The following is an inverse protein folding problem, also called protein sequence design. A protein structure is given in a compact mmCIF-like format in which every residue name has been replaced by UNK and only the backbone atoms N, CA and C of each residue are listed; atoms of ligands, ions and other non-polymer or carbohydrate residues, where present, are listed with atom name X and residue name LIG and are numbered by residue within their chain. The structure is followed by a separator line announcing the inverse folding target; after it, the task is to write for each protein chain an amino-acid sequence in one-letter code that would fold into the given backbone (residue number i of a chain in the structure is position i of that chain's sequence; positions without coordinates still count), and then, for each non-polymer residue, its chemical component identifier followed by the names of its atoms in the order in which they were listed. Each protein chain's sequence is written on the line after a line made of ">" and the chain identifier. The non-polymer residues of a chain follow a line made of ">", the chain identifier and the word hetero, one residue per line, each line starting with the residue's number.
data_IF_976592985318
#
_entry.id   IF_976592985318
#
_cell.length_a   1.000
_cell.length_b   1.000
_cell.length_c   1.000
_cell.angle_alpha   90.00
_cell.angle_beta   90.00
_cell.angle_gamma   90.00
#
_symmetry.space_group_name_H-M   'P 1'
#
loop_
_entity.id
_entity.type
_entity.pdbx_description
1 polymer ?
#
# COMPACT_ATOMS: atom_id res chain seq x y z
N UNK A 1 -34.49 27.31 8.17
CA UNK A 1 -32.93 27.70 9.07
C UNK A 1 -32.46 28.84 7.92
N UNK A 2 -31.94 29.48 8.97
CA UNK A 2 -31.55 30.82 8.18
C UNK A 2 -29.62 30.95 8.57
N UNK A 3 -28.83 30.57 7.34
CA UNK A 3 -27.41 30.37 7.09
C UNK A 3 -26.74 31.18 8.36
N UNK A 4 -26.02 31.05 9.06
CA UNK A 4 -25.07 31.82 9.93
C UNK A 4 -24.28 32.67 9.03
N UNK A 5 -24.32 33.78 9.35
CA UNK A 5 -23.41 35.25 8.48
C UNK A 5 -22.15 35.43 8.85
N UNK A 6 -21.31 34.39 9.91
CA UNK A 6 -20.35 34.58 10.20
C UNK A 6 -18.98 34.16 10.11
N UNK A 7 -19.09 33.14 8.75
CA UNK A 7 -17.53 32.67 8.21
C UNK A 7 -17.33 33.78 7.14
N UNK A 8 -17.79 34.78 6.48
CA UNK A 8 -17.43 35.46 5.59
C UNK A 8 -16.37 36.63 5.82
N UNK A 9 -15.89 37.07 6.98
CA UNK A 9 -15.11 38.47 7.42
C UNK A 9 -14.07 38.34 7.50
N UNK A 10 -12.98 37.23 7.50
CA UNK A 10 -11.58 37.36 8.22
C UNK A 10 -10.81 36.56 6.82
N UNK A 11 -11.72 35.82 5.63
CA UNK A 11 -10.73 35.47 4.58
C UNK A 11 -10.61 36.51 3.39
N UNK A 12 -10.94 37.41 3.17
CA UNK A 12 -10.71 38.50 2.37
C UNK A 12 -9.02 39.44 2.07
N UNK A 13 -8.19 39.29 2.90
CA UNK A 13 -6.74 40.04 2.96
C UNK A 13 -5.71 39.04 2.98
N UNK A 14 -5.26 38.46 1.98
CA UNK A 14 -3.71 38.67 1.86
C UNK A 14 -2.87 38.37 0.30
N UNK A 15 -3.21 39.42 -0.65
CA UNK A 15 -2.12 39.14 -1.70
C UNK A 15 -1.45 40.16 -1.52
N UNK A 16 0.23 40.82 -1.55
CA UNK A 16 0.81 39.68 -2.50
C UNK A 16 2.04 39.73 -2.72
N UNK A 17 3.26 38.80 -3.57
CA UNK A 17 4.56 38.83 -3.82
C UNK A 17 5.85 39.38 -2.83
N UNK A 18 6.61 38.72 -2.72
CA UNK A 18 8.08 38.89 -1.93
C UNK A 18 7.89 38.43 -0.61
N UNK A 19 8.13 36.89 -0.40
CA UNK A 19 8.11 37.24 1.31
C UNK A 19 8.71 34.78 1.31
N UNK A 20 9.52 34.61 0.52
CA UNK A 20 9.88 33.34 0.54
C UNK A 20 11.63 33.31 1.61
N UNK A 21 12.60 33.96 1.30
CA UNK A 21 13.52 33.79 2.32
C UNK A 21 13.85 33.62 3.67
N UNK A 22 12.73 34.15 4.23
CA UNK A 22 12.97 34.47 5.95
C UNK A 22 12.25 33.58 6.98
N UNK A 23 11.26 32.88 6.39
CA UNK A 23 10.43 32.29 7.45
C UNK A 23 11.42 31.00 8.20
N UNK A 24 12.20 30.14 7.09
CA UNK A 24 12.47 29.19 7.94
C UNK A 24 13.45 29.43 8.64
N UNK A 25 13.98 30.36 8.48
CA UNK A 25 15.38 30.87 9.51
C UNK A 25 14.85 31.15 10.78
N UNK A 26 13.77 32.04 10.83
CA UNK A 26 12.92 32.78 12.15
C UNK A 26 12.84 31.55 12.87
N UNK A 27 12.18 30.09 12.97
CA UNK A 27 11.89 29.44 13.69
C UNK A 27 12.96 28.25 14.42
N UNK A 28 14.01 28.35 13.25
CA UNK A 28 15.41 28.32 14.29
C UNK A 28 15.68 29.23 15.04
N UNK A 29 15.73 30.35 14.69
CA UNK A 29 16.73 31.51 15.14
C UNK A 29 15.65 31.60 16.83
N UNK A 30 14.27 31.53 17.21
CA UNK A 30 13.68 31.07 18.55
C UNK A 30 14.15 30.78 19.14
N UNK A 31 14.14 29.10 18.62
CA UNK A 31 14.54 28.03 19.57
C UNK A 31 16.23 28.15 20.23
N UNK A 32 16.77 28.95 19.50
CA UNK A 32 18.43 28.82 19.54
C UNK A 32 18.61 29.78 21.03
N UNK A 33 17.48 31.42 20.81
CA UNK A 33 17.64 32.66 21.04
C UNK A 33 17.23 32.88 22.44
N UNK A 34 15.76 31.83 22.79
CA UNK A 34 14.28 32.18 24.00
C UNK A 34 15.20 31.75 25.56
N UNK A 35 16.44 31.53 25.58
CA UNK A 35 17.36 30.88 26.65
C UNK A 35 17.83 32.56 26.67
N UNK A 36 18.28 33.23 26.08
CA UNK A 36 19.10 34.19 26.40
C UNK A 36 18.74 35.73 26.67
N UNK A 37 17.52 35.77 26.42
CA UNK A 37 16.87 36.85 26.22
C UNK A 37 15.70 37.81 27.14
N UNK A 38 15.39 36.30 27.98
CA UNK A 38 14.72 36.78 28.88
C UNK A 38 13.78 35.28 29.92
N UNK A 39 13.77 35.64 31.28
CA UNK A 39 13.49 34.47 32.11
C UNK A 39 12.35 34.09 31.94
N UNK A 40 11.44 34.11 31.20
CA UNK A 40 10.22 33.83 30.48
C UNK A 40 10.02 32.59 30.20
N UNK A 41 9.25 31.58 30.44
CA UNK A 41 8.83 30.44 29.73
C UNK A 41 8.65 30.71 28.40
N UNK A 42 9.38 30.21 27.09
CA UNK A 42 8.76 29.84 26.14
C UNK A 42 7.29 29.97 25.34
N UNK A 43 6.48 28.87 26.25
CA UNK A 43 5.36 28.84 25.92
C UNK A 43 4.62 30.30 26.56
N UNK A 44 4.72 30.84 27.55
CA UNK A 44 3.83 31.76 28.20
C UNK A 44 4.28 32.92 27.23
N UNK A 45 5.69 33.15 26.63
CA UNK A 45 6.33 34.11 25.48
C UNK A 45 5.51 33.85 24.36
N UNK A 46 5.17 32.35 23.84
CA UNK A 46 3.90 32.45 22.87
C UNK A 46 2.54 33.55 23.39
N UNK A 47 2.20 32.75 24.21
CA UNK A 47 0.71 33.67 24.47
C UNK A 47 0.69 35.29 24.63
N UNK A 48 2.10 35.62 25.06
CA UNK A 48 1.81 37.07 25.09
C UNK A 48 2.52 37.65 23.76
N UNK A 49 3.18 37.13 22.99
CA UNK A 49 3.09 38.00 22.21
C UNK A 49 2.05 37.71 21.08
N UNK A 50 0.95 36.27 20.98
CA UNK A 50 -0.54 36.31 20.83
C UNK A 50 -1.27 37.15 20.99
N UNK A 51 -1.57 37.53 22.13
CA UNK A 51 -1.97 38.57 22.96
C UNK A 51 -1.91 39.83 22.09
N UNK A 52 -0.17 40.54 21.83
CA UNK A 52 0.12 41.23 21.40
C UNK A 52 -0.78 42.02 20.01
N UNK A 53 -0.67 40.70 18.75
CA UNK A 53 -1.05 40.61 17.86
C UNK A 53 -2.77 40.65 17.75
N UNK A 54 -3.09 39.81 18.47
CA UNK A 54 -4.70 40.44 18.72
C UNK A 54 -5.31 41.76 18.91
N UNK A 55 -3.88 42.40 19.93
CA UNK A 55 -4.54 43.61 20.71
C UNK A 55 -4.40 44.58 19.76
N UNK A 56 -3.48 44.73 18.89
CA UNK A 56 -3.31 45.37 17.19
C UNK A 56 -4.57 45.61 16.20
N UNK A 57 -5.37 44.36 16.83
CA UNK A 57 -6.69 44.08 15.93
C UNK A 57 -6.32 43.63 14.40
N UNK A 58 -7.41 43.31 13.85
CA UNK A 58 -7.46 42.55 12.73
C UNK A 58 -6.43 42.94 10.75
N UNK A 59 -6.69 44.20 11.18
CA UNK A 59 -5.96 45.27 10.07
C UNK A 59 -4.81 45.36 10.29
N UNK A 60 -4.00 45.36 11.24
CA UNK A 60 -2.65 45.37 11.78
C UNK A 60 -1.72 44.38 12.18
N UNK A 61 -2.73 43.27 12.63
CA UNK A 61 -1.92 42.34 13.39
C UNK A 61 -1.28 41.61 12.13
N UNK A 62 -1.14 41.35 10.85
CA UNK A 62 0.12 40.63 10.09
C UNK A 62 0.58 41.30 9.59
N UNK A 63 0.97 42.68 10.04
CA UNK A 63 2.11 43.78 10.04
C UNK A 63 2.88 43.32 11.23
N UNK A 64 2.09 43.44 12.37
CA UNK A 64 2.22 43.26 13.58
C UNK A 64 3.13 41.95 13.84
N UNK A 65 2.61 41.18 13.16
CA UNK A 65 3.16 39.27 12.90
C UNK A 65 4.31 39.65 12.31
N UNK A 66 4.52 39.91 10.87
CA UNK A 66 5.81 40.13 10.31
C UNK A 66 6.92 41.03 11.16
N UNK A 67 6.46 42.34 11.68
CA UNK A 67 7.77 42.60 13.17
C UNK A 67 7.93 42.14 13.71
N UNK A 68 7.12 41.18 14.75
CA UNK A 68 7.72 40.40 15.84
C UNK A 68 8.02 39.07 15.49
N UNK A 69 8.42 38.87 14.25
CA UNK A 69 8.54 37.25 13.24
C UNK A 69 10.06 37.59 13.47
N UNK A 70 10.32 38.75 12.44
CA UNK A 70 11.50 38.88 11.84
C UNK A 70 12.88 40.10 12.92
N UNK A 71 11.77 40.58 13.73
CA UNK A 71 12.92 41.10 14.93
C UNK A 71 12.43 40.92 16.74
N UNK A 72 12.05 39.29 16.69
CA UNK A 72 12.00 38.63 17.89
C UNK A 72 13.21 39.42 18.75
N UNK A 73 14.30 38.86 18.83
CA UNK A 73 14.96 39.14 19.72
C UNK A 73 14.77 40.82 20.63
N UNK A 74 14.47 41.38 20.40
CA UNK A 74 14.41 42.72 20.16
C UNK A 74 13.12 43.27 21.14
N UNK A 75 11.88 42.64 20.82
CA UNK A 75 10.62 42.57 21.07
C UNK A 75 10.79 41.85 22.57
N UNK A 76 11.50 40.77 22.79
CA UNK A 76 10.70 39.71 23.25
C UNK A 76 10.19 40.47 25.10
N UNK A 77 11.42 41.26 25.61
CA UNK A 77 11.12 41.97 27.05
C UNK A 77 9.97 42.83 26.78
N UNK A 78 9.81 43.35 25.75
CA UNK A 78 8.33 44.00 25.54
C UNK A 78 7.19 43.18 25.34
N UNK A 79 7.09 42.02 24.97
CA UNK A 79 6.02 40.91 25.30
C UNK A 79 6.20 40.70 26.12
N UNK A 80 6.65 40.39 27.14
CA UNK A 80 7.26 39.27 28.36
C UNK A 80 5.96 40.11 29.26
N UNK A 81 6.18 41.73 29.04
CA UNK A 81 5.15 42.31 29.79
C UNK A 81 3.46 42.50 29.75
N UNK A 82 3.25 41.44 28.83
CA UNK A 82 1.61 41.83 28.25
C UNK A 82 0.90 41.05 29.25
N UNK A 83 -0.39 41.18 29.70
CA UNK A 83 -0.82 40.50 30.07
C UNK A 83 -2.10 39.70 29.38
N UNK A 84 -1.95 38.18 29.48
CA UNK A 84 -2.52 37.30 28.38
C UNK A 84 -4.13 37.44 28.90
N UNK A 85 -5.04 37.70 27.81
CA UNK A 85 -6.61 37.64 28.62
C UNK A 85 -7.29 36.42 29.01
N UNK A 86 -8.21 35.84 29.47
CA UNK A 86 -8.44 34.77 30.25
C UNK A 86 -9.70 34.13 28.82
N UNK A 87 -9.93 34.71 27.73
CA UNK A 87 -10.59 35.19 26.47
C UNK A 87 -9.85 34.12 25.18
N UNK A 88 -8.88 34.88 25.21
CA UNK A 88 -7.12 34.19 24.50
C UNK A 88 -6.96 32.77 24.75
N UNK A 89 -6.81 32.49 26.32
CA UNK A 89 -6.19 31.63 26.93
C UNK A 89 -7.25 30.46 26.05
N UNK A 90 -8.07 30.74 26.74
CA UNK A 90 -9.10 29.56 26.30
C UNK A 90 -9.71 29.08 24.88
N UNK A 91 -9.80 29.95 24.06
CA UNK A 91 -9.50 29.90 22.96
C UNK A 91 -8.59 29.04 22.22
N UNK A 92 -7.27 29.18 22.67
CA UNK A 92 -5.87 28.85 22.32
C UNK A 92 -6.14 27.14 22.89
N UNK A 93 -6.91 26.68 24.22
CA UNK A 93 -6.88 25.86 24.59
C UNK A 93 -7.75 24.76 23.86
N UNK A 94 -8.77 25.67 24.09
CA UNK A 94 -10.29 24.80 22.87
C UNK A 94 -9.61 24.26 21.63
N UNK A 95 -9.31 25.22 20.97
CA UNK A 95 -8.30 24.90 19.41
C UNK A 95 -7.37 23.87 19.52
N UNK A 96 -6.46 23.58 20.69
CA UNK A 96 -5.48 22.47 20.52
C UNK A 96 -6.11 21.12 21.24
N UNK A 97 -7.43 21.49 22.18
CA UNK A 97 -7.66 20.00 22.38
C UNK A 97 -8.80 19.58 21.50
N UNK A 98 -9.41 20.33 20.39
CA UNK A 98 -10.77 19.82 19.27
C UNK A 98 -9.57 19.85 18.09
N UNK A 99 -8.39 20.33 17.62
CA UNK A 99 -8.18 20.13 16.38
C UNK A 99 -6.70 19.51 16.55
N UNK A 100 -5.81 19.59 17.69
CA UNK A 100 -4.95 18.72 18.27
C UNK A 100 -3.97 17.60 19.04
N UNK A 101 -5.27 17.47 19.63
CA UNK A 101 -5.26 16.76 20.84
C UNK A 101 -5.34 14.89 20.19
N UNK A 102 -4.44 14.04 19.88
CA UNK A 102 -4.49 12.37 20.13
C UNK A 102 -5.82 11.82 20.44
N UNK A 103 -6.78 12.23 20.28
CA UNK A 103 -8.34 11.67 20.48
C UNK A 103 -8.95 11.74 19.83
N UNK A 104 -8.87 10.76 18.57
CA UNK A 104 -9.61 10.21 17.42
C UNK A 104 -10.74 10.98 16.18
N UNK A 105 -10.33 12.12 15.96
CA UNK A 105 -10.84 13.16 15.24
C UNK A 105 -9.60 13.32 14.23
N UNK A 106 -10.37 12.79 13.05
CA UNK A 106 -9.57 12.74 11.90
C UNK A 106 -8.68 14.32 11.11
N UNK A 107 -9.44 15.07 11.99
CA UNK A 107 -9.10 16.62 11.10
C UNK A 107 -7.87 17.52 10.87
N UNK A 108 -6.83 17.16 11.17
CA UNK A 108 -5.66 17.47 10.70
C UNK A 108 -4.40 16.28 11.57
N UNK A 109 -3.79 15.17 11.39
CA UNK A 109 -2.98 14.05 11.71
C UNK A 109 -1.86 15.16 12.04
N UNK A 110 -1.09 15.23 12.98
CA UNK A 110 0.69 15.49 13.65
C UNK A 110 0.83 16.75 13.57
N UNK A 111 -0.59 17.85 14.12
CA UNK A 111 -0.10 19.23 14.23
C UNK A 111 0.14 18.82 16.18
N UNK A 112 1.57 19.26 16.11
CA UNK A 112 1.65 19.61 17.60
C UNK A 112 1.98 20.87 18.59
N UNK A 113 1.27 21.68 19.58
CA UNK A 113 2.05 22.94 19.90
C UNK A 113 3.67 22.90 19.27
N UNK A 114 3.42 23.99 18.92
CA UNK A 114 4.42 24.82 17.98
C UNK A 114 5.06 24.61 17.28
N UNK A 115 4.30 23.54 16.35
CA UNK A 115 4.31 23.27 14.61
C UNK A 115 3.40 24.11 14.12
N UNK A 116 4.29 24.68 12.72
CA UNK A 116 3.46 25.10 12.16
C UNK A 116 2.73 24.48 10.50
N UNK A 117 1.44 24.82 10.24
CA UNK A 117 1.28 23.90 8.70
C UNK A 117 0.15 25.10 8.02
N UNK A 118 0.56 25.35 6.63
CA UNK A 118 0.14 25.69 5.43
C UNK A 118 -1.29 24.90 4.90
N UNK A 119 -2.33 25.59 4.89
CA UNK A 119 -3.21 24.60 3.63
C UNK A 119 -3.64 26.25 2.90
N UNK A 120 -3.45 25.35 1.52
CA UNK A 120 -4.05 26.21 0.90
C UNK A 120 -5.58 25.16 0.04
N UNK A 121 -6.92 25.53 0.53
CA UNK A 121 -7.60 25.03 -0.15
C UNK A 121 -7.98 23.36 0.18
N UNK A 122 -7.62 23.36 1.14
CA UNK A 122 -7.34 21.93 2.10
C UNK A 122 -6.36 20.89 1.81
N UNK A 123 -5.39 21.46 0.78
CA UNK A 123 -4.18 20.99 0.27
C UNK A 123 -3.48 21.28 1.62
N UNK A 124 -2.81 19.90 2.40
CA UNK A 124 -1.29 20.51 3.55
C UNK A 124 -0.29 21.26 2.41
N UNK A 125 0.52 22.13 2.67
CA UNK A 125 1.26 22.33 2.40
C UNK A 125 2.63 22.32 3.27
N UNK A 126 3.82 21.61 3.19
CA UNK A 126 5.15 21.69 3.78
C UNK A 126 5.60 22.65 4.36
N UNK A 127 5.63 23.44 5.17
CA UNK A 127 6.48 25.15 5.26
C UNK A 127 7.76 25.01 5.17
N UNK A 128 8.60 23.48 5.72
CA UNK A 128 10.08 23.50 5.78
C UNK A 128 10.76 23.46 4.06
N UNK A 129 9.53 22.54 3.50
CA UNK A 129 10.29 22.78 1.86
C UNK A 129 9.72 23.60 1.11
N UNK A 130 8.58 24.01 1.30
CA UNK A 130 8.18 25.00 0.18
C UNK A 130 8.88 26.39 -0.61
N UNK A 131 8.79 25.85 -1.74
CA UNK A 131 9.39 27.25 -2.52
C UNK A 131 8.63 27.75 -3.13
N UNK A 132 9.17 29.17 -3.84
CA UNK A 132 8.20 30.27 -4.19
C UNK A 132 8.00 30.00 -5.60
N UNK A 133 8.63 29.45 -5.88
CA UNK A 133 8.38 28.62 -7.45
C UNK A 133 7.26 27.43 -7.54
N UNK A 134 7.45 26.89 -6.03
CA UNK A 134 6.26 25.66 -6.17
C UNK A 134 4.77 26.31 -5.47
N UNK A 135 4.99 26.97 -4.72
CA UNK A 135 3.81 27.83 -4.47
C UNK A 135 3.18 28.04 -5.52
N UNK A 136 3.97 29.33 -6.37
CA UNK A 136 3.25 29.89 -7.93
C UNK A 136 2.70 28.40 -8.56
N UNK A 137 3.38 27.49 -8.82
CA UNK A 137 3.16 26.08 -9.40
C UNK A 137 1.94 25.18 -8.72
N UNK A 138 2.00 25.82 -7.63
CA UNK A 138 0.50 24.85 -6.60
C UNK A 138 -0.70 25.78 -6.89
N UNK A 139 -0.75 27.23 -6.71
CA UNK A 139 -1.44 28.02 -7.23
C UNK A 139 -2.38 27.98 -8.63
N UNK A 140 -0.97 28.15 -9.77
CA UNK A 140 -1.54 27.83 -10.98
C UNK A 140 -2.50 26.56 -11.06
N UNK A 141 -2.00 24.91 -10.12
CA UNK A 141 -2.80 24.17 -10.42
C UNK A 141 -4.29 24.19 -9.92
N UNK A 142 -4.60 25.12 -8.40
CA UNK A 142 -5.46 25.17 -7.92
C UNK A 142 -6.68 26.04 -9.18
N UNK A 143 -5.96 27.14 -9.52
CA UNK A 143 -6.41 27.86 -10.65
C UNK A 143 -7.03 27.62 -11.51
N UNK A 144 -6.49 26.35 -12.22
CA UNK A 144 -7.00 25.36 -13.33
C UNK A 144 -8.36 24.61 -12.68
N UNK A 145 -7.66 24.03 -11.75
CA UNK A 145 -9.26 23.01 -10.99
C UNK A 145 -10.38 23.70 -10.60
N UNK A 146 -10.22 25.20 -9.60
CA UNK A 146 -11.25 25.98 -9.77
C UNK A 146 -11.68 26.44 -11.21
N UNK A 147 -11.27 27.19 -12.12
CA UNK A 147 -11.59 27.36 -13.53
C UNK A 147 -12.42 26.24 -13.71
N UNK A 148 -12.16 25.25 -14.00
CA UNK A 148 -12.56 23.91 -14.43
C UNK A 148 -14.08 23.69 -14.04
N UNK A 149 -14.34 24.08 -12.40
CA UNK A 149 -15.10 23.85 -11.60
C UNK A 149 -16.47 25.16 -12.08
N UNK A 150 -15.76 26.04 -12.08
CA UNK A 150 -16.28 26.85 -12.26
C UNK A 150 -17.27 27.42 -13.77
N UNK A 151 -16.52 26.81 -14.85
CA UNK A 151 -16.90 26.60 -15.92
C UNK A 151 -18.16 25.75 -16.10
N UNK A 152 -18.06 24.52 -15.17
CA UNK A 152 -19.88 23.72 -14.84
C UNK A 152 -20.26 24.51 -14.18
N UNK A 153 -20.71 25.86 -13.75
CA UNK A 153 -21.20 26.48 -12.72
C UNK A 153 -20.97 26.36 -11.38
N UNK A 154 -20.07 25.76 -11.03
CA UNK A 154 -19.75 25.05 -9.29
C UNK A 154 -19.05 26.91 -8.96
N UNK A 155 -19.33 28.04 -8.09
CA UNK A 155 -18.02 28.31 -7.35
C UNK A 155 -17.28 28.52 -6.11
N UNK A 156 -18.19 28.25 -5.00
CA UNK A 156 -17.13 28.17 -3.75
C UNK A 156 -17.33 26.87 -3.56
N UNK A 157 -18.81 26.10 -3.81
CA UNK A 157 -19.32 24.95 -3.41
C UNK A 157 -18.13 23.35 -3.87
N UNK A 158 -17.60 23.88 -4.82
CA UNK A 158 -16.92 22.56 -5.39
C UNK A 158 -15.31 22.20 -4.00
N UNK A 159 -14.90 23.00 -3.45
CA UNK A 159 -14.14 22.63 -2.24
C UNK A 159 -14.99 21.76 -1.13
N UNK A 160 -16.45 22.07 -0.99
CA UNK A 160 -17.25 21.82 -0.19
C UNK A 160 -17.54 19.68 -1.09
N UNK A 161 -17.24 19.95 -2.36
CA UNK A 161 -17.42 18.43 -3.16
C UNK A 161 -16.11 17.84 -3.27
N UNK A 162 -15.10 18.59 -3.52
CA UNK A 162 -14.03 17.88 -3.15
C UNK A 162 -13.44 17.19 -1.67
N UNK A 163 -13.72 18.35 -0.76
CA UNK A 163 -13.53 17.67 0.69
C UNK A 163 -14.52 16.48 1.15
N UNK A 164 -15.91 16.31 0.35
CA UNK A 164 -16.85 15.02 0.96
C UNK A 164 -16.32 14.07 -0.28
N UNK A 165 -14.87 13.73 -1.45
CA UNK A 165 -15.04 13.22 -1.77
C UNK A 165 -13.83 11.98 -1.30
N UNK A 166 -14.26 11.03 -0.91
CA UNK A 166 -13.00 10.09 -0.31
C UNK A 166 -12.46 9.95 -1.87
N UNK A 167 -10.85 10.43 -2.10
CA UNK A 167 -9.91 9.80 -2.43
C UNK A 167 -8.98 8.94 -2.21
N UNK A 168 -9.93 7.74 -2.24
CA UNK A 168 -9.46 6.06 -1.95
C UNK A 168 -8.36 5.87 -2.71
N UNK A 169 -7.30 6.05 -2.66
CA UNK A 169 -5.69 5.62 -3.41
C UNK A 169 -5.99 4.20 -3.75
N UNK A 170 -7.38 3.20 -3.27
CA UNK A 170 -7.50 2.15 -3.73
C UNK A 170 -8.39 1.87 -5.07
N UNK A 171 -8.39 2.79 -5.63
CA UNK A 171 -9.51 2.99 -6.89
C UNK A 171 -8.79 2.38 -8.17
N UNK A 172 -7.33 2.24 -8.22
CA UNK A 172 -6.29 1.83 -9.32
C UNK A 172 -6.27 0.04 -8.97
N UNK A 173 -6.82 -0.24 -7.88
CA UNK A 173 -6.11 -1.95 -7.31
C UNK A 173 -7.28 -2.55 -7.50
N UNK A 174 -7.58 -3.44 -8.21
CA UNK A 174 -8.79 -4.32 -8.72
C UNK A 174 -8.60 -6.30 -8.29
N UNK A 175 -9.10 -7.07 -7.49
CA UNK A 175 -8.90 -8.22 -7.13
C UNK A 175 -9.44 -8.87 -8.21
N UNK A 176 -8.85 -9.75 -8.67
CA UNK A 176 -9.10 -11.38 -10.16
C UNK A 176 -9.73 -12.04 -8.82
N UNK A 177 -10.71 -12.85 -9.12
CA UNK A 177 -11.29 -14.27 -8.68
C UNK A 177 -10.60 -15.38 -10.10
N UNK A 178 -9.64 -16.29 -9.39
CA UNK A 178 -8.82 -17.42 -9.50
C UNK A 178 -9.62 -18.40 -9.84
N UNK A 179 -10.53 -18.58 -8.49
CA UNK A 179 -11.16 -19.79 -8.73
C UNK A 179 -11.35 -21.00 -9.71
N UNK A 180 -11.86 -19.91 -11.00
CA UNK A 180 -12.16 -21.00 -12.15
C UNK A 180 -10.67 -21.61 -13.32
N UNK A 181 -9.62 -20.89 -12.63
CA UNK A 181 -8.51 -20.91 -13.26
C UNK A 181 -7.59 -21.76 -13.25
N UNK A 182 -8.69 -23.49 -12.85
CA UNK A 182 -7.70 -24.59 -12.84
C UNK A 182 -6.25 -25.13 -11.84
N UNK A 183 -6.76 -24.44 -10.48
CA UNK A 183 -5.48 -23.97 -9.58
C UNK A 183 -5.02 -25.24 -8.72
N UNK A 184 -3.58 -25.40 -8.77
CA UNK A 184 -3.20 -26.82 -7.91
C UNK A 184 -2.98 -25.91 -6.67
N UNK A 185 -3.16 -26.41 -5.61
CA UNK A 185 -2.77 -25.52 -4.30
C UNK A 185 -1.40 -26.68 -3.67
N UNK A 186 -0.66 -26.33 -3.04
CA UNK A 186 0.32 -27.38 -2.75
C UNK A 186 0.27 -27.14 -1.29
N UNK A 187 -0.19 -26.72 -0.81
CA UNK A 187 -0.70 -27.22 1.14
C UNK A 187 -1.73 -26.43 1.21
N UNK A 188 -2.29 -27.03 2.61
CA UNK A 188 -3.56 -26.17 3.05
C UNK A 188 -3.16 -26.15 4.81
N UNK A 189 -3.61 -24.93 4.92
CA UNK A 189 -3.38 -24.70 6.91
C UNK A 189 -4.23 -25.02 7.48
N UNK A 190 -5.63 -25.55 6.76
CA UNK A 190 -6.49 -26.05 7.47
C UNK A 190 -6.84 -27.57 7.98
N UNK A 191 -5.99 -28.35 7.19
CA UNK A 191 -6.02 -29.85 6.81
C UNK A 191 -4.55 -30.78 7.47
N UNK A 192 -3.53 -29.99 6.66
CA UNK A 192 -2.00 -30.48 6.50
C UNK A 192 -1.90 -30.63 7.96
N UNK A 193 -0.99 -32.20 8.34
CA UNK A 193 -0.67 -32.52 9.48
C UNK A 193 0.33 -31.69 9.85
N UNK A 194 0.92 -30.97 8.96
CA UNK A 194 2.34 -29.72 9.46
C UNK A 194 1.64 -28.46 10.10
N UNK A 195 0.69 -28.17 9.97
CA UNK A 195 0.23 -26.75 10.57
C UNK A 195 -1.01 -27.44 11.70
N UNK A 196 -0.72 -28.43 11.97
CA UNK A 196 -1.80 -28.91 13.43
C UNK A 196 -1.31 -28.45 14.60
N UNK A 197 0.01 -28.09 14.92
CA UNK A 197 0.72 -27.27 16.09
C UNK A 197 0.24 -25.33 16.28
N UNK A 198 -0.11 -25.33 15.16
CA UNK A 198 -0.47 -23.95 15.22
C UNK A 198 -2.07 -24.08 15.90
N UNK A 199 -2.10 -22.66 16.06
CA UNK A 199 -4.12 -22.57 16.99
C UNK A 199 -4.98 -22.46 15.43
N UNK A 200 -6.20 -22.62 15.75
CA UNK A 200 -7.04 -22.43 14.66
C UNK A 200 -8.44 -21.22 14.60
N UNK A 201 -7.85 -20.55 15.58
CA UNK A 201 -9.24 -19.42 15.75
C UNK A 201 -8.48 -17.56 15.33
N UNK A 202 -9.84 -17.57 14.53
CA UNK A 202 -9.52 -16.41 14.00
C UNK A 202 -9.36 -14.86 14.90
N UNK A 203 -10.15 -15.03 16.28
CA UNK A 203 -9.32 -14.44 16.83
C UNK A 203 -7.80 -13.91 17.65
N UNK A 204 -7.10 -14.88 16.64
CA UNK A 204 -5.67 -14.76 17.17
C UNK A 204 -4.92 -13.75 16.28
N UNK A 205 -6.03 -12.87 15.17
CA UNK A 205 -6.05 -11.39 14.09
C UNK A 205 -5.54 -10.66 15.11
N UNK A 206 -6.64 -10.37 16.28
CA UNK A 206 -6.56 -9.35 17.66
C UNK A 206 -5.50 -9.83 18.98
N UNK A 207 -4.93 -10.70 18.60
CA UNK A 207 -4.00 -10.65 19.80
C UNK A 207 -2.51 -9.72 19.15
N UNK A 208 -1.72 -9.03 19.87
CA UNK A 208 -0.22 -8.55 19.54
C UNK A 208 0.44 -9.05 19.05
N UNK A 209 0.87 -8.86 18.35
CA UNK A 209 2.15 -9.66 17.54
C UNK A 209 3.46 -9.09 17.07
N UNK A 210 4.46 -9.52 16.56
CA UNK A 210 5.63 -8.82 16.26
C UNK A 210 5.27 -8.20 14.78
N UNK A 211 5.44 -6.67 14.65
CA UNK A 211 5.75 -5.89 13.67
C UNK A 211 6.65 -6.89 12.23
N UNK A 212 5.86 -6.69 11.18
CA UNK A 212 6.98 -7.43 10.00
C UNK A 212 6.96 -8.76 10.45
N UNK A 213 6.10 -9.50 10.98
CA UNK A 213 5.61 -11.07 11.42
C UNK A 213 4.65 -11.62 10.45
N UNK A 214 4.14 -12.57 9.68
CA UNK A 214 2.72 -13.13 9.82
C UNK A 214 2.49 -14.19 10.71
N UNK A 215 1.12 -13.55 11.47
CA UNK A 215 1.06 -14.49 12.11
C UNK A 215 0.24 -16.01 11.93
N UNK A 216 1.40 -16.98 12.57
CA UNK A 216 0.77 -18.19 12.18
C UNK A 216 -0.53 -18.65 12.36
N UNK A 217 -1.24 -18.88 11.98
CA UNK A 217 -2.85 -19.43 12.10
C UNK A 217 -2.94 -20.09 11.03
N UNK A 218 -3.65 -21.61 11.79
CA UNK A 218 -3.83 -22.52 10.95
C UNK A 218 -5.47 -22.30 9.97
N UNK A 219 -5.59 -21.73 9.17
CA UNK A 219 -6.58 -20.84 8.68
C UNK A 219 -6.21 -20.53 7.49
N UNK A 220 -6.63 -20.66 6.62
CA UNK A 220 -7.08 -20.24 5.55
C UNK A 220 -7.29 -18.28 4.86
N UNK A 221 -6.31 -17.47 5.53
CA UNK A 221 -6.58 -15.84 5.93
C UNK A 221 -5.97 -15.64 4.27
N UNK A 222 -4.81 -16.03 4.07
CA UNK A 222 -4.01 -15.53 2.68
C UNK A 222 -3.83 -16.35 1.54
N UNK A 223 -3.98 -16.26 0.61
CA UNK A 223 -3.68 -16.96 -0.60
C UNK A 223 -2.68 -16.48 -1.53
N UNK A 224 -1.73 -17.15 -1.64
CA UNK A 224 -0.72 -16.54 -2.84
C UNK A 224 -0.99 -17.51 -3.86
N UNK A 225 -1.04 -16.73 -5.19
CA UNK A 225 -1.51 -18.00 -6.07
C UNK A 225 0.01 -17.16 -7.33
N UNK A 226 -0.03 -17.90 -7.13
CA UNK A 226 1.22 -18.07 -8.54
C UNK A 226 1.28 -18.08 -10.10
N UNK A 227 1.18 -17.12 -11.20
CA UNK A 227 0.32 -17.14 -13.00
C UNK A 227 1.94 -17.29 -13.16
N UNK A 228 2.24 -18.79 -13.70
CA UNK A 228 3.86 -19.05 -14.56
C UNK A 228 3.77 -19.43 -15.60
N UNK A 229 4.12 -19.26 -15.99
CA UNK A 229 4.67 -20.12 -17.64
C UNK A 229 5.54 -20.94 -17.62
N UNK A 230 6.57 -22.28 -17.25
CA UNK A 230 7.35 -22.55 -16.76
C UNK A 230 8.36 -22.43 -18.20
N UNK A 231 8.31 -22.12 -18.93
CA UNK A 231 8.76 -22.43 -20.19
C UNK A 231 9.87 -20.55 -19.83
N UNK A 232 9.49 -19.68 -19.52
CA UNK A 232 9.73 -18.49 -19.11
C UNK A 232 10.59 -18.91 -17.44
N UNK A 233 12.23 -18.19 -17.96
CA UNK A 233 12.99 -18.01 -17.13
C UNK A 233 12.50 -17.27 -15.78
N UNK A 234 11.51 -16.22 -15.65
CA UNK A 234 11.16 -15.17 -14.46
C UNK A 234 10.51 -16.45 -13.91
N UNK A 235 9.49 -16.92 -14.40
CA UNK A 235 8.42 -18.31 -14.12
C UNK A 235 9.25 -19.41 -13.24
N UNK A 236 10.30 -19.75 -13.40
CA UNK A 236 10.87 -20.65 -13.03
C UNK A 236 11.50 -20.13 -11.44
N UNK A 237 12.21 -19.04 -11.59
CA UNK A 237 12.75 -18.64 -10.46
C UNK A 237 11.24 -18.56 -9.44
N UNK A 238 9.97 -18.29 -9.59
CA UNK A 238 9.02 -17.83 -8.79
C UNK A 238 8.19 -19.51 -8.42
N UNK A 239 8.57 -20.47 -9.72
CA UNK A 239 8.46 -22.21 -8.63
C UNK A 239 9.07 -22.50 -7.60
N UNK A 240 10.32 -21.77 -7.86
CA UNK A 240 11.41 -22.22 -6.95
C UNK A 240 11.06 -21.26 -5.13
N UNK A 241 10.79 -19.92 -5.65
CA UNK A 241 10.01 -19.17 -4.45
C UNK A 241 8.89 -19.97 -3.40
N UNK A 242 7.75 -20.47 -4.41
CA UNK A 242 6.64 -20.67 -3.97
C UNK A 242 6.96 -22.14 -3.60
N UNK A 243 8.10 -22.81 -3.74
CA UNK A 243 8.34 -24.11 -3.21
C UNK A 243 8.89 -23.67 -1.77
N UNK A 244 9.90 -22.73 -1.72
CA UNK A 244 10.93 -22.50 -0.77
C UNK A 244 9.86 -21.51 0.73
N UNK A 245 8.63 -20.89 0.25
CA UNK A 245 7.87 -20.77 1.34
C UNK A 245 6.54 -21.92 1.72
N UNK A 246 6.85 -22.87 1.17
CA UNK A 246 6.08 -23.92 1.50
C UNK A 246 7.30 -24.71 2.55
N UNK A 247 8.29 -24.74 2.11
CA UNK A 247 9.04 -25.43 3.10
C UNK A 247 9.31 -24.72 4.45
N UNK A 248 9.75 -23.48 4.08
CA UNK A 248 9.88 -22.73 5.19
C UNK A 248 8.69 -22.06 6.62
N UNK A 249 7.47 -23.02 6.07
CA UNK A 249 5.94 -22.94 6.72
C UNK A 249 5.33 -21.42 6.82
N UNK A 250 5.73 -20.85 5.97
CA UNK A 250 5.01 -19.46 5.74
C UNK A 250 3.17 -19.42 5.97
N UNK A 251 2.60 -18.94 6.67
CA UNK A 251 1.49 -18.84 6.89
C UNK A 251 0.45 -18.72 6.08
N UNK A 252 1.33 -18.70 4.54
CA UNK A 252 -0.15 -18.70 3.45
C UNK A 252 -0.36 -19.84 2.90
N UNK A 253 -1.61 -19.88 2.32
CA UNK A 253 -2.05 -21.03 1.19
C UNK A 253 -1.60 -21.00 0.07
N UNK A 254 -0.44 -21.53 -0.51
CA UNK A 254 0.28 -21.26 -2.39
C UNK A 254 -0.68 -22.08 -2.97
N UNK A 255 -0.71 -21.28 -4.01
CA UNK A 255 -0.87 -22.13 -5.63
C UNK A 255 -0.22 -21.45 -6.57
N UNK A 256 -0.76 -23.05 -7.30
CA UNK A 256 0.20 -22.37 -8.93
C UNK A 256 -0.81 -22.67 -9.84
N UNK A 257 -0.85 -21.86 -10.79
CA UNK A 257 -1.62 -21.54 -12.54
C UNK A 257 -0.87 -21.81 -13.30
N UNK A 258 -0.50 -23.02 -14.05
CA UNK A 258 0.23 -22.55 -15.85
C UNK A 258 -0.53 -22.27 -16.30
N UNK A 259 0.12 -21.45 -16.89
CA UNK A 259 0.03 -20.80 -18.25
C UNK A 259 0.65 -20.98 -19.54
N UNK A 260 0.65 -22.11 -20.45
CA UNK A 260 1.41 -22.81 -21.15
C UNK A 260 -0.06 -22.69 -22.55
N UNK A 261 0.88 -23.02 -23.75
CA UNK A 261 0.15 -23.17 -25.04
C UNK A 261 -1.60 -23.91 -25.03
N UNK A 262 -2.37 -23.14 -25.41
CA UNK A 262 -4.00 -23.41 -25.34
C UNK A 262 -3.96 -24.37 -26.71
N UNK A 263 -3.43 -24.29 -27.62
CA UNK A 263 -3.51 -25.08 -28.60
C UNK A 263 -3.70 -26.77 -28.71
N UNK A 264 -4.85 -27.09 -28.84
CA UNK A 264 -4.91 -28.57 -29.04
C UNK A 264 -4.09 -29.60 -29.95
N UNK A 265 -3.29 -29.00 -31.22
CA UNK A 265 -2.46 -29.64 -31.63
C UNK A 265 -1.26 -29.51 -30.74
N UNK A 266 -0.93 -28.91 -30.49
CA UNK A 266 0.11 -28.52 -29.99
C UNK A 266 0.46 -29.68 -28.33
N UNK A 267 1.23 -30.49 -28.67
CA UNK A 267 1.88 -31.27 -28.08
C UNK A 267 3.18 -31.11 -26.72
N UNK A 268 3.27 -32.08 -25.10
CA UNK A 268 4.60 -31.75 -24.76
C UNK A 268 5.57 -32.33 -25.53
N UNK A 269 5.70 -32.65 -26.85
CA UNK A 269 6.51 -33.08 -27.43
C UNK A 269 7.05 -31.88 -28.42
N UNK A 270 6.12 -31.04 -28.57
CA UNK A 270 6.55 -29.47 -29.48
C UNK A 270 6.69 -28.50 -28.32
N UNK A 271 5.72 -28.24 -27.88
CA UNK A 271 6.09 -27.10 -26.28
C UNK A 271 6.77 -27.56 -25.09
N UNK A 272 7.74 -27.03 -24.68
CA UNK A 272 8.73 -27.01 -23.50
C UNK A 272 7.47 -26.77 -22.34
N UNK A 273 6.45 -25.61 -22.23
CA UNK A 273 5.70 -25.37 -21.08
C UNK A 273 4.73 -26.84 -20.84
N UNK A 274 3.61 -26.86 -22.48
CA UNK A 274 3.01 -28.36 -21.61
C UNK A 274 4.08 -28.90 -21.39
N UNK A 275 5.08 -29.76 -21.65
CA UNK A 275 5.71 -30.49 -21.74
C UNK A 275 5.74 -30.60 -20.01
N UNK A 276 6.17 -29.20 -19.50
CA UNK A 276 6.57 -29.34 -17.94
C UNK A 276 5.46 -29.41 -16.89
N UNK A 277 4.25 -29.03 -17.56
CA UNK A 277 2.99 -29.42 -17.02
C UNK A 277 2.35 -30.76 -17.12
N UNK A 278 2.52 -31.44 -18.21
CA UNK A 278 2.46 -33.00 -18.15
C UNK A 278 3.58 -33.54 -16.95
N UNK A 279 4.59 -33.46 -17.29
CA UNK A 279 5.45 -33.63 -16.00
C UNK A 279 5.08 -33.38 -14.96
N UNK A 280 4.49 -32.56 -14.43
CA UNK A 280 4.04 -32.10 -13.38
C UNK A 280 2.82 -33.02 -12.77
N UNK A 281 1.58 -33.05 -13.96
CA UNK A 281 0.42 -33.92 -13.50
C UNK A 281 1.23 -35.42 -13.95
N UNK A 282 1.93 -35.83 -14.13
CA UNK A 282 1.98 -37.28 -14.12
C UNK A 282 3.06 -37.38 -13.22
N UNK A 283 3.72 -36.73 -12.22
CA UNK A 283 4.49 -36.74 -10.46
C UNK A 283 3.50 -36.47 -9.57
N UNK A 284 2.36 -35.95 -10.09
CA UNK A 284 1.41 -35.58 -8.69
C UNK A 284 0.35 -36.57 -8.70
N UNK A 285 0.50 -37.34 -9.47
CA UNK A 285 -0.62 -38.76 -9.83
C UNK A 285 -0.23 -39.69 -8.66
N UNK A 286 1.68 -40.15 -8.59
CA UNK A 286 1.75 -40.80 -8.17
C UNK A 286 2.53 -40.29 -6.31
N UNK A 287 2.47 -39.07 -6.31
CA UNK A 287 3.22 -38.14 -5.00
C UNK A 287 2.10 -37.11 -4.98
N UNK A 288 2.77 -36.56 -4.21
CA UNK A 288 1.95 -35.14 -3.66
C UNK A 288 2.44 -34.04 -4.20
N UNK A 289 1.30 -32.88 -4.09
CA UNK A 289 1.51 -31.39 -5.17
C UNK A 289 2.74 -31.05 -5.22
N UNK A 290 3.46 -30.97 -3.80
CA UNK A 290 4.85 -30.34 -3.55
C UNK A 290 5.85 -31.17 -3.77
N UNK A 291 5.71 -32.50 -3.62
CA UNK A 291 6.75 -33.46 -4.12
C UNK A 291 6.69 -33.61 -5.59
N UNK A 292 6.18 -33.28 -6.17
CA UNK A 292 5.90 -32.88 -8.11
C UNK A 292 6.62 -32.17 -8.22
N UNK A 293 6.71 -30.59 -7.30
CA UNK A 293 7.51 -29.08 -7.63
C UNK A 293 8.40 -28.80 -7.39
N UNK A 294 8.83 -30.39 -6.29
CA UNK A 294 10.01 -30.27 -5.66
C UNK A 294 11.16 -30.61 -6.81
N UNK A 295 10.52 -31.72 -7.34
CA UNK A 295 11.38 -32.80 -8.74
C UNK A 295 10.78 -31.76 -9.83
N UNK A 296 10.51 -31.50 -10.46
CA UNK A 296 10.39 -30.15 -11.13
C UNK A 296 11.35 -29.00 -11.12
N UNK A 297 11.34 -28.62 -10.05
CA UNK A 297 12.26 -27.12 -9.71
C UNK A 297 13.75 -28.06 -9.99
N UNK A 298 13.97 -29.26 -9.12
CA UNK A 298 15.58 -30.07 -9.10
C UNK A 298 16.10 -30.41 -10.62
N UNK A 299 14.92 -30.76 -11.88
CA UNK A 299 14.90 -30.51 -13.20
C UNK A 299 15.41 -29.17 -13.72
N UNK A 300 14.57 -28.06 -13.30
CA UNK A 300 14.77 -27.03 -14.07
C UNK A 300 16.13 -26.52 -13.70
N UNK A 301 16.42 -26.66 -12.42
CA UNK A 301 17.81 -25.76 -11.90
C UNK A 301 18.93 -25.72 -12.83
N UNK A 302 18.98 -26.97 -13.80
CA UNK A 302 20.00 -26.94 -14.62
C UNK A 302 19.79 -26.00 -15.99
N UNK A 303 18.58 -25.52 -15.62
CA UNK A 303 17.91 -24.31 -17.07
C UNK A 303 18.34 -23.21 -16.51
N UNK A 304 18.26 -22.81 -15.14
CA UNK A 304 17.87 -21.55 -14.78
C UNK A 304 18.67 -20.41 -15.68
N UNK A 305 19.59 -20.76 -15.70
CA UNK A 305 20.45 -19.41 -16.58
C UNK A 305 20.24 -19.24 -17.84
N UNK A 306 19.14 -20.46 -18.62
CA UNK A 306 19.29 -20.44 -20.16
C UNK A 306 17.64 -19.41 -20.04
N UNK A 307 17.36 -19.28 -21.22
CA UNK A 307 16.05 -17.79 -21.28
C UNK A 307 15.25 -18.84 -22.12
N UNK A 308 15.79 -20.11 -23.03
CA UNK A 308 14.61 -21.18 -23.87
C UNK A 308 15.35 -22.35 -22.74
N UNK A 309 14.75 -23.25 -23.32
CA UNK A 309 14.32 -24.72 -22.86
C UNK A 309 14.28 -25.72 -23.87
N UNK A 310 15.32 -26.71 -24.58
CA UNK A 310 14.49 -27.68 -25.50
C UNK A 310 13.67 -28.72 -25.21
N UNK A 311 12.49 -29.48 -25.75
CA UNK A 311 11.75 -30.22 -25.45
C UNK A 311 12.54 -31.32 -25.06
N UNK A 312 13.60 -31.47 -26.07
CA UNK A 312 14.44 -32.81 -26.08
C UNK A 312 15.10 -33.07 -24.98
N UNK A 313 16.02 -32.04 -24.18
CA UNK A 313 16.06 -31.65 -23.01
C UNK A 313 15.44 -32.59 -22.03
N UNK A 314 13.80 -31.63 -21.91
CA UNK A 314 12.93 -32.73 -20.69
C UNK A 314 13.15 -34.18 -21.07
N UNK A 315 12.94 -34.54 -22.38
CA UNK A 315 12.78 -36.08 -23.08
C UNK A 315 14.08 -36.55 -22.38
N UNK A 316 15.26 -36.28 -22.59
CA UNK A 316 16.79 -36.94 -21.76
C UNK A 316 16.59 -37.19 -20.69
N UNK A 317 16.40 -36.22 -19.88
CA UNK A 317 16.00 -36.32 -18.40
C UNK A 317 14.98 -36.90 -17.65
N UNK A 318 14.02 -37.04 -18.45
CA UNK A 318 12.38 -38.29 -18.11
C UNK A 318 12.78 -39.69 -18.55
N UNK A 319 13.93 -39.77 -19.84
CA UNK A 319 13.86 -41.06 -19.90
C UNK A 319 14.83 -42.16 -18.79
N UNK A 320 15.73 -41.03 -18.55
CA UNK A 320 16.72 -41.41 -17.58
C UNK A 320 16.12 -41.28 -16.37
N UNK A 321 15.61 -40.98 -15.75
CA UNK A 321 14.61 -40.93 -14.30
C UNK A 321 13.89 -41.75 -14.28
N UNK A 322 12.89 -42.08 -15.20
CA UNK A 322 11.83 -42.72 -15.07
C UNK A 322 11.86 -43.94 -16.87
N UNK A 323 12.50 -44.52 -16.61
CA UNK A 323 12.53 -45.61 -17.42
C UNK A 323 11.60 -46.68 -17.85
N UNK A 324 10.42 -46.94 -16.75
CA UNK A 324 9.71 -47.40 -16.47
C UNK A 324 8.03 -46.99 -17.12
N UNK A 325 8.60 -45.70 -17.68
CA UNK A 325 7.15 -44.64 -18.34
C UNK A 325 7.36 -44.61 -19.69
N UNK A 326 6.60 -45.02 -21.20
CA UNK A 326 6.66 -44.78 -22.26
C UNK A 326 6.46 -42.64 -22.35
N UNK A 327 7.46 -42.58 -22.93
CA UNK A 327 7.60 -40.95 -22.73
C UNK A 327 6.40 -40.47 -23.63
N UNK A 328 5.93 -41.14 -24.92
CA UNK A 328 4.34 -40.94 -25.81
C UNK A 328 3.55 -40.72 -25.22
N UNK A 329 3.67 -41.66 -23.98
CA UNK A 329 2.09 -41.76 -22.68
C UNK A 329 2.12 -40.56 -22.27
N UNK A 330 3.20 -40.08 -22.06
CA UNK A 330 2.57 -38.48 -20.94
C UNK A 330 2.85 -37.70 -21.92
N UNK A 331 3.68 -37.31 -22.63
CA UNK A 331 4.02 -35.87 -23.22
C UNK A 331 2.98 -35.85 -25.00
N UNK A 332 2.61 -37.22 -25.31
CA UNK A 332 1.88 -37.34 -26.93
C UNK A 332 0.86 -36.14 -26.60
N UNK A 333 0.06 -36.03 -27.76
CA UNK A 333 -1.08 -35.99 -27.88
C UNK A 333 -2.76 -35.78 -27.89
N UNK A 334 -2.49 -37.56 -26.82
CA UNK A 334 -4.14 -38.30 -26.31
C UNK A 334 -3.59 -38.23 -24.43
N UNK A 335 -2.56 -37.41 -24.38
CA UNK A 335 -2.34 -37.98 -23.18
C UNK A 335 -3.32 -37.36 -22.09
N UNK A 336 -3.30 -38.04 -20.62
CA UNK A 336 -4.15 -37.91 -19.80
C UNK A 336 -3.98 -36.76 -19.16
N UNK A 337 -2.41 -36.21 -18.72
CA UNK A 337 -1.96 -35.25 -18.23
C UNK A 337 -1.81 -34.15 -18.51
N UNK A 338 -2.98 -33.73 -19.52
CA UNK A 338 -3.03 -32.38 -20.23
C UNK A 338 -3.78 -31.25 -19.13
N UNK A 339 -3.88 -32.07 -18.01
CA UNK A 339 -5.13 -31.28 -17.28
C UNK A 339 -4.35 -29.17 -16.81
N UNK A 340 -5.37 -28.66 -16.93
CA UNK A 340 -5.25 -27.34 -16.65
C UNK A 340 -4.31 -26.35 -17.82
N UNK A 341 -4.23 -27.18 -18.52
CA UNK A 341 -3.51 -26.49 -20.23
C UNK A 341 -4.56 -24.94 -20.72
N UNK A 342 -5.64 -25.55 -20.98
CA UNK A 342 -7.00 -24.67 -21.17
C UNK A 342 -7.80 -23.35 -19.91
N UNK A 343 -6.97 -23.55 -18.68
CA UNK A 343 -7.88 -23.50 -17.74
C UNK A 343 -7.18 -22.05 -17.55
N UNK A 344 -5.74 -22.41 -17.29
CA UNK A 344 -4.68 -21.29 -17.09
C UNK A 344 -4.49 -20.19 -18.01
N UNK A 345 -4.58 -20.37 -18.77
CA UNK A 345 -4.58 -19.75 -20.22
C UNK A 345 -5.73 -18.85 -20.38
N UNK A 346 -6.88 -19.40 -20.11
CA UNK A 346 -7.88 -18.88 -20.33
C UNK A 346 -8.48 -17.93 -19.39
N UNK A 347 -7.98 -18.42 -17.76
CA UNK A 347 -7.89 -17.09 -17.32
C UNK A 347 -7.18 -15.86 -17.16
N UNK A 348 -5.99 -16.36 -17.54
CA UNK A 348 -4.80 -15.01 -17.98
C UNK A 348 -5.81 -14.15 -19.16
N UNK A 349 -6.64 -14.72 -20.25
CA UNK A 349 -7.31 -14.00 -20.89
C UNK A 349 -8.06 -13.27 -20.21
N UNK A 350 -9.13 -13.58 -19.43
CA UNK A 350 -10.48 -12.89 -19.18
C UNK A 350 -9.88 -11.83 -17.77
N UNK A 351 -8.91 -12.61 -17.29
CA UNK A 351 -8.38 -11.44 -15.78
C UNK A 351 -7.92 -10.37 -16.35
N UNK A 352 -7.43 -10.59 -17.57
CA UNK A 352 -6.58 -8.85 -18.37
C UNK A 352 -5.55 -8.56 -17.32
N UNK A 353 -4.95 -9.57 -16.18
CA UNK A 353 -3.76 -8.96 -15.39
C UNK A 353 -2.67 -8.47 -16.20
N UNK A 354 -2.59 -8.68 -17.56
CA UNK A 354 -1.38 -8.74 -18.36
C UNK A 354 -0.84 -9.94 -18.97
N UNK A 355 0.86 -9.73 -18.86
CA UNK A 355 1.83 -11.33 -19.15
C UNK A 355 1.75 -12.15 -17.87
N UNK A 356 2.22 -13.41 -17.81
CA UNK A 356 2.13 -13.92 -17.44
C UNK A 356 4.21 -13.41 -17.06
N UNK A 357 5.03 -13.90 -15.87
CA UNK A 357 4.65 -14.14 -14.43
C UNK A 357 4.05 -13.01 -14.39
N UNK A 358 2.90 -13.55 -13.33
CA UNK A 358 1.79 -12.57 -12.16
C UNK A 358 2.35 -13.40 -10.79
N UNK A 359 1.97 -12.81 -9.42
CA UNK A 359 1.92 -13.12 -8.39
C UNK A 359 0.23 -12.19 -8.03
N UNK A 360 -0.58 -13.46 -7.10
CA UNK A 360 -2.05 -12.60 -6.71
C UNK A 360 -1.77 -13.43 -5.02
N UNK A 361 -1.98 -12.22 -4.48
CA UNK A 361 -2.22 -11.86 -3.29
C UNK A 361 -3.63 -12.04 -2.75
N UNK A 362 -4.69 -12.93 -2.42
CA UNK A 362 -5.68 -12.83 -1.90
C UNK A 362 -7.34 -12.11 -3.64
N UNK A 363 -6.56 -12.31 -4.65
CA UNK A 363 -6.69 -11.86 -5.78
C UNK A 363 -6.12 -10.60 -6.56
N UNK A 364 -5.57 -10.18 -5.61
CA UNK A 364 -4.93 -8.43 -5.70
C UNK A 364 -3.67 -8.72 -6.71
N UNK A 365 -3.51 -8.40 -7.71
CA UNK A 365 -2.02 -8.47 -8.77
C UNK A 365 -0.71 -8.13 -7.68
N UNK A 366 0.49 -8.56 -7.33
CA UNK A 366 1.80 -7.66 -7.03
C UNK A 366 2.29 -6.93 -8.10
N UNK A 367 2.99 -5.57 -7.81
CA UNK A 367 3.28 -4.46 -8.56
C UNK A 367 4.93 -5.96 -9.17
N UNK A 368 5.19 -5.53 -10.68
CA UNK A 368 6.08 -6.63 -11.28
C UNK A 368 7.55 -6.30 -10.42
N UNK A 369 7.67 -5.12 -10.22
CA UNK A 369 9.21 -4.53 -9.30
C UNK A 369 9.13 -5.37 -8.45
N UNK A 370 8.16 -5.87 -7.60
CA UNK A 370 8.08 -6.72 -6.22
C UNK A 370 8.40 -8.17 -6.75
N UNK A 371 8.34 -8.46 -7.89
CA UNK A 371 8.27 -9.90 -8.63
C UNK A 371 9.57 -10.15 -8.27
N UNK A 372 10.96 -9.75 -8.32
CA UNK A 372 12.19 -9.84 -8.42
C UNK A 372 12.90 -10.62 -6.98
N UNK A 373 13.50 -11.57 -6.92
CA UNK A 373 13.50 -12.63 -5.91
C UNK A 373 14.24 -11.99 -4.87
N UNK A 374 14.80 -11.02 -4.52
CA UNK A 374 15.47 -10.77 -3.46
C UNK A 374 14.25 -9.67 -2.59
N UNK A 375 13.34 -8.74 -3.26
CA UNK A 375 12.51 -8.32 -2.40
C UNK A 375 10.76 -8.67 -2.89
N UNK A 376 10.98 -10.14 -2.72
CA UNK A 376 9.89 -11.17 -3.58
C UNK A 376 9.22 -11.10 -1.55
N UNK A 377 9.45 -11.45 -0.89
CA UNK A 377 9.62 -11.99 1.05
C UNK A 377 8.56 -10.68 0.98
N UNK A 378 9.85 -9.33 1.05
CA UNK A 378 9.07 -8.04 1.38
C UNK A 378 8.09 -7.66 1.00
N UNK A 379 7.79 -7.56 -0.37
CA UNK A 379 6.52 -7.14 -0.72
C UNK A 379 5.32 -8.24 -0.46
N UNK A 380 5.27 -9.32 -0.38
CA UNK A 380 4.71 -10.39 0.41
C UNK A 380 3.96 -9.72 1.46
N UNK A 381 5.19 -9.95 2.33
CA UNK A 381 4.85 -9.36 4.04
C UNK A 381 4.65 -7.65 3.85
N UNK A 382 4.92 -6.85 3.00
CA UNK A 382 3.79 -5.47 3.20
C UNK A 382 2.65 -5.68 2.80
N UNK A 383 2.32 -6.55 1.71
CA UNK A 383 0.74 -6.35 1.47
C UNK A 383 0.12 -7.04 2.40
N UNK A 384 0.62 -8.52 2.70
CA UNK A 384 -0.25 -8.65 4.60
C UNK A 384 -0.76 -7.98 5.31
N UNK A 385 0.02 -7.11 5.43
CA UNK A 385 0.26 -6.20 6.70
C UNK A 385 -0.62 -4.96 5.77
N UNK A 386 -0.93 -4.40 5.35
CA UNK A 386 -1.71 -3.95 4.43
C UNK A 386 -3.41 -4.83 4.43
N UNK A 387 -3.55 -5.72 4.17
CA UNK A 387 -4.79 -6.31 4.27
C UNK A 387 -5.10 -6.84 5.58
N UNK A 388 -4.13 -7.25 6.61
CA UNK A 388 -4.78 -7.27 7.97
C UNK A 388 -5.58 -6.34 8.76
N UNK A 389 -5.01 -5.14 8.95
CA UNK A 389 -6.07 -4.16 9.80
C UNK A 389 -7.96 -4.59 9.60
N UNK A 390 -8.08 -4.53 7.84
CA UNK A 390 -8.86 -4.85 7.25
C UNK A 390 -9.75 -5.73 7.98
N UNK A 391 -8.70 -7.13 7.83
CA UNK A 391 -9.25 -8.30 8.83
C UNK A 391 -9.52 -7.96 9.67
N UNK A 392 -8.58 -7.80 10.81
CA UNK A 392 -8.93 -7.18 12.42
C UNK A 392 -10.34 -6.53 12.65
N UNK A 393 -10.38 -5.13 11.57
CA UNK A 393 -11.59 -4.55 12.08
C UNK A 393 -12.89 -5.63 11.46
N UNK A 394 -12.84 -6.46 10.52
CA UNK A 394 -13.95 -7.19 10.50
C UNK A 394 -14.12 -8.30 11.95
N UNK A 395 -13.29 -8.34 12.46
CA UNK A 395 -13.51 -9.50 13.80
C UNK A 395 -14.16 -8.89 15.13
N UNK A 396 -13.51 -7.72 15.06
CA UNK A 396 -14.19 -6.79 15.91
C UNK A 396 -15.26 -6.12 15.96
N UNK A 397 -15.87 -6.13 14.72
CA UNK A 397 -17.27 -5.80 14.33
C UNK A 397 -18.37 -7.41 14.14
N UNK A 398 -17.93 -8.21 14.14
CA UNK A 398 -18.28 -9.69 13.96
C UNK A 398 -19.11 -9.73 13.08
N UNK A 399 -18.18 -9.18 11.88
CA UNK A 399 -18.92 -9.08 10.16
C UNK A 399 -17.97 -10.98 10.33
N UNK A 400 -19.12 -11.72 8.92
CA UNK A 400 -18.71 -13.33 8.43
C UNK A 400 -17.20 -12.43 7.26
N UNK A 401 -16.32 -13.39 7.93
CA UNK A 401 -14.88 -13.24 7.02
C UNK A 401 -15.01 -13.35 5.10
N UNK A 402 -16.16 -14.10 5.46
CA UNK A 402 -16.56 -14.44 4.04
C UNK A 402 -17.10 -13.64 3.03
N UNK A 403 -17.66 -12.32 4.14
CA UNK A 403 -18.14 -11.10 3.06
C UNK A 403 -16.92 -10.27 2.29
N UNK A 404 -15.64 -10.77 2.17
CA UNK A 404 -15.03 -9.63 2.03
C UNK A 404 -14.12 -10.56 0.14
N UNK A 405 -14.92 -11.96 0.28
CA UNK A 405 -14.40 -12.38 -1.03
C UNK A 405 -16.00 -12.54 -1.84
N UNK A 406 -16.88 -11.62 -1.44
CA UNK A 406 -18.35 -11.73 -2.17
C UNK A 406 -18.93 -10.44 -2.53
N UNK A 407 -17.81 -9.31 -2.21
CA UNK A 407 -18.47 -7.98 -2.54
C UNK A 407 -17.26 -7.58 -3.69
N UNK A 408 -17.64 -8.54 -5.04
CA UNK A 408 -17.77 -7.86 -6.34
C UNK A 408 -18.68 -6.87 -6.66
#
# INVERSE_FOLDING_TARGET
>A
MKPSKASSSFISLLHPKNLTDHFAVICLYIRSNSALVSDVPAEAQRMHASQRIVNEGAYHALDTLKELSQNFPTHARSIARESVSRELRQGIELNQKEHLSDAGHETVPGLSPGESMLFLNGIGLDVDSLDMFQLVDTIKQEERVASGFSNMGFQREYLSILTGMEFSEEKGRYAVDYRDADLVYLNNLDTDKRYKHWRNSVKLLLEPYYPGMIRPIARNLFNLIFVVDPAERNSRNLMQIAYSFFKHEIPLRIGLIFVVNDDKKVSGLEDTGVAILNLFNFLAIDSTNHEALKIVNEMLDQFRTQDDIDPADIKSWFEENYSDADYKDVFGPNTDYDRGKTGGMEFLRKSAIGKAPKVLLNGYPLDDAGITGDKFEETVMMEVMRITPKLQTAVINGEPWFSFYYQS
#
